data_IF_030926586575
#
_entry.id   IF_030926586575
#
_cell.length_a   1.000
_cell.length_b   1.000
_cell.length_c   1.000
_cell.angle_alpha   90.00
_cell.angle_beta   90.00
_cell.angle_gamma   90.00
#
_symmetry.space_group_name_H-M   'P 1'
#
loop_
_entity.id
_entity.type
_entity.pdbx_description
1 polymer ?
#
# COMPACT_ATOMS: atom_id res chain seq x y z
N UNK A 1 -5.72 -12.61 10.59
CA UNK A 1 -5.80 -13.13 9.34
C UNK A 1 -6.18 -14.96 9.98
N UNK A 2 -7.26 -15.15 10.48
CA UNK A 2 -7.36 -16.48 11.18
C UNK A 2 -8.41 -16.81 10.40
N UNK A 3 -9.44 -16.05 9.63
CA UNK A 3 -10.50 -15.77 8.69
C UNK A 3 -10.42 -16.35 7.31
N UNK A 4 -9.42 -16.25 6.58
CA UNK A 4 -9.29 -16.08 5.20
C UNK A 4 -9.28 -17.84 4.57
N UNK A 5 -8.88 -18.55 5.99
CA UNK A 5 -8.80 -20.24 5.77
C UNK A 5 -9.91 -20.82 6.04
N UNK A 6 -10.85 -20.41 6.46
CA UNK A 6 -12.23 -21.12 7.19
C UNK A 6 -13.23 -20.14 5.71
N UNK A 7 -12.64 -19.51 4.72
CA UNK A 7 -13.25 -18.75 3.60
C UNK A 7 -12.99 -19.83 2.36
N UNK A 8 -11.87 -20.32 2.31
CA UNK A 8 -10.98 -21.24 1.13
C UNK A 8 -11.97 -22.37 1.80
N UNK A 9 -11.55 -22.87 2.89
CA UNK A 9 -12.25 -24.15 3.49
C UNK A 9 -13.98 -24.22 2.52
N UNK A 10 -14.57 -23.05 2.97
CA UNK A 10 -16.14 -23.10 2.52
C UNK A 10 -16.25 -22.76 1.14
N UNK A 11 -15.04 -22.84 0.20
CA UNK A 11 -15.45 -22.46 -1.14
C UNK A 11 -15.44 -24.08 -2.11
N UNK A 12 -16.42 -23.65 -2.65
CA UNK A 12 -16.71 -25.27 -3.63
C UNK A 12 -15.59 -25.86 -4.86
N UNK A 13 -15.06 -26.64 -5.00
CA UNK A 13 -13.99 -26.75 -6.05
C UNK A 13 -14.50 -26.61 -7.36
N UNK A 14 -13.25 -25.85 -8.03
CA UNK A 14 -13.74 -24.61 -9.27
C UNK A 14 -14.28 -23.37 -8.88
N UNK A 15 -14.80 -23.35 -7.99
CA UNK A 15 -15.09 -22.19 -7.84
C UNK A 15 -14.00 -20.62 -8.01
N UNK A 16 -14.60 -19.60 -8.37
CA UNK A 16 -13.52 -18.70 -8.53
C UNK A 16 -12.38 -18.28 -7.31
N UNK A 17 -12.83 -18.70 -6.25
CA UNK A 17 -12.18 -18.26 -4.83
C UNK A 17 -11.12 -19.78 -4.74
N UNK A 18 -11.38 -20.81 -5.42
CA UNK A 18 -10.96 -22.26 -5.24
C UNK A 18 -9.70 -21.85 -6.47
N UNK A 19 -9.86 -21.64 -7.57
CA UNK A 19 -9.16 -21.38 -8.79
C UNK A 19 -8.11 -20.14 -8.15
N UNK A 20 -8.40 -18.97 -7.79
CA UNK A 20 -7.57 -18.14 -7.33
C UNK A 20 -6.26 -18.72 -6.43
N UNK A 21 -6.82 -19.08 -5.09
CA UNK A 21 -6.18 -19.62 -3.94
C UNK A 21 -5.05 -20.70 -5.39
N UNK A 22 -5.71 -21.47 -5.78
CA UNK A 22 -4.27 -22.86 -6.03
C UNK A 22 -3.64 -21.82 -7.39
N UNK A 23 -4.10 -20.71 -7.92
CA UNK A 23 -3.47 -19.96 -8.94
C UNK A 23 -2.16 -19.27 -7.78
N UNK A 24 -2.03 -18.70 -7.05
CA UNK A 24 -1.37 -18.29 -5.81
C UNK A 24 -0.42 -19.55 -5.02
N UNK A 25 -0.79 -20.59 -5.02
CA UNK A 25 -0.13 -21.59 -4.00
C UNK A 25 1.01 -22.38 -5.52
N UNK A 26 0.19 -22.48 -6.75
CA UNK A 26 1.22 -22.97 -7.58
C UNK A 26 2.25 -22.04 -8.11
N UNK A 27 2.12 -20.75 -8.05
CA UNK A 27 3.31 -19.65 -8.13
C UNK A 27 4.60 -19.63 -7.08
N UNK A 28 4.18 -19.84 -5.62
CA UNK A 28 4.79 -20.01 -4.81
C UNK A 28 5.58 -21.61 -4.47
N UNK A 29 5.13 -22.41 -5.69
CA UNK A 29 5.90 -23.75 -5.51
C UNK A 29 6.64 -23.81 -6.97
N UNK A 30 6.42 -23.00 -7.82
CA UNK A 30 7.01 -22.72 -9.25
C UNK A 30 8.33 -23.61 -9.91
N UNK A 31 9.21 -23.78 -8.74
CA UNK A 31 10.21 -24.43 -9.16
C UNK A 31 9.90 -26.15 -8.73
N UNK A 32 9.02 -26.43 -7.85
CA UNK A 32 8.85 -27.60 -7.87
C UNK A 32 7.89 -28.43 -9.01
N UNK A 33 8.35 -29.85 -9.11
CA UNK A 33 7.74 -30.50 -10.17
C UNK A 33 6.71 -31.41 -9.47
N UNK A 34 5.66 -31.26 -9.67
CA UNK A 34 5.39 -33.10 -8.72
C UNK A 34 4.31 -33.42 -9.98
N UNK A 35 4.85 -34.08 -10.44
CA UNK A 35 4.18 -34.84 -11.83
C UNK A 35 4.45 -34.46 -12.94
N UNK A 36 3.27 -34.66 -14.05
CA UNK A 36 3.74 -34.00 -15.93
C UNK A 36 3.61 -32.46 -15.82
N UNK A 37 2.71 -32.10 -15.20
CA UNK A 37 2.78 -30.47 -15.41
C UNK A 37 3.29 -29.27 -14.53
N UNK A 38 4.37 -29.04 -14.51
CA UNK A 38 5.35 -27.82 -14.02
C UNK A 38 4.12 -26.87 -13.49
N UNK A 39 4.78 -26.34 -11.85
CA UNK A 39 4.11 -25.73 -11.36
C UNK A 39 3.61 -24.10 -11.53
N UNK A 40 4.62 -23.70 -12.62
CA UNK A 40 4.35 -22.24 -13.31
C UNK A 40 3.68 -22.50 -14.25
N UNK A 41 3.53 -23.58 -14.83
CA UNK A 41 2.03 -23.60 -15.92
C UNK A 41 0.81 -23.71 -15.14
N UNK A 42 0.59 -24.38 -14.12
CA UNK A 42 -0.08 -24.68 -13.15
C UNK A 42 -0.82 -23.37 -12.80
N UNK A 43 -0.04 -22.75 -12.69
CA UNK A 43 -0.23 -21.61 -11.87
C UNK A 43 -1.19 -20.78 -12.92
N UNK A 44 -0.73 -20.62 -14.19
CA UNK A 44 -1.25 -19.43 -14.67
C UNK A 44 -2.89 -20.04 -16.15
N UNK A 45 -3.13 -21.46 -15.45
CA UNK A 45 -3.76 -22.43 -16.39
C UNK A 45 -4.91 -21.72 -14.93
N UNK A 46 -4.95 -22.01 -13.53
CA UNK A 46 -5.95 -21.36 -12.52
C UNK A 46 -6.22 -19.95 -12.53
N UNK A 47 -4.75 -19.46 -13.01
CA UNK A 47 -5.40 -17.86 -12.95
C UNK A 47 -6.29 -17.39 -14.19
N UNK A 48 -5.75 -18.36 -15.12
CA UNK A 48 -7.00 -18.04 -16.65
C UNK A 48 -8.46 -18.26 -16.18
N UNK A 49 -8.38 -19.46 -15.81
CA UNK A 49 -9.91 -19.98 -15.23
C UNK A 49 -10.41 -19.43 -14.08
N UNK A 50 -9.71 -18.91 -13.48
CA UNK A 50 -10.20 -17.90 -11.97
C UNK A 50 -10.73 -16.53 -13.05
N UNK A 51 -10.07 -16.22 -14.02
CA UNK A 51 -10.72 -15.09 -14.76
C UNK A 51 -12.02 -15.34 -15.16
N UNK A 52 -11.77 -16.12 -15.84
CA UNK A 52 -12.84 -16.81 -16.58
C UNK A 52 -14.04 -17.15 -15.69
N UNK A 53 -14.05 -17.66 -14.83
CA UNK A 53 -14.82 -17.72 -13.87
C UNK A 53 -15.57 -16.40 -12.75
N UNK A 54 -14.57 -15.46 -12.72
CA UNK A 54 -15.23 -14.04 -12.18
C UNK A 54 -16.05 -13.14 -13.49
N UNK A 55 -15.61 -13.87 -14.76
CA UNK A 55 -16.07 -13.08 -15.63
C UNK A 55 -18.01 -13.39 -15.71
N UNK A 56 -17.96 -15.33 -15.89
CA UNK A 56 -19.69 -15.60 -15.65
C UNK A 56 -20.34 -14.97 -14.30
N UNK A 57 -19.59 -14.90 -13.30
CA UNK A 57 -20.17 -14.36 -11.91
C UNK A 57 -20.45 -13.19 -12.12
N UNK A 58 -19.79 -12.36 -12.97
CA UNK A 58 -20.00 -10.86 -13.07
C UNK A 58 -21.39 -10.48 -14.18
N UNK A 59 -21.61 -11.52 -14.89
CA UNK A 59 -22.96 -11.79 -15.62
C UNK A 59 -24.01 -11.99 -14.97
N UNK A 60 -23.91 -12.86 -13.96
CA UNK A 60 -25.01 -13.09 -12.96
C UNK A 60 -25.10 -12.47 -11.65
N UNK A 61 -25.24 -11.15 -12.04
CA UNK A 61 -25.03 -9.86 -10.91
C UNK A 61 -25.45 -10.28 -9.39
N UNK A 62 -26.31 -10.55 -8.75
CA UNK A 62 -26.74 -11.02 -7.72
C UNK A 62 -25.99 -11.85 -6.90
N UNK A 63 -24.70 -12.56 -7.60
CA UNK A 63 -23.62 -13.15 -6.88
C UNK A 63 -22.53 -12.52 -6.64
N UNK A 64 -21.89 -10.92 -7.08
CA UNK A 64 -21.27 -10.35 -7.27
C UNK A 64 -21.04 -10.03 -6.06
N UNK A 65 -21.83 -9.45 -5.28
CA UNK A 65 -21.22 -9.17 -3.80
C UNK A 65 -21.27 -10.23 -2.46
N UNK A 66 -20.06 -10.64 -3.00
CA UNK A 66 -19.86 -12.20 -2.22
C UNK A 66 -18.43 -11.70 -1.77
N UNK A 67 -17.94 -11.95 -0.41
CA UNK A 67 -16.85 -12.36 0.54
C UNK A 67 -15.84 -13.11 -0.35
N UNK A 68 -16.05 -14.34 -0.95
CA UNK A 68 -15.32 -15.18 -1.37
C UNK A 68 -14.98 -14.64 -3.28
N UNK A 69 -15.88 -13.93 -3.78
CA UNK A 69 -15.51 -12.96 -5.38
C UNK A 69 -14.79 -11.98 -4.80
N UNK A 70 -15.03 -11.04 -3.51
CA UNK A 70 -14.01 -10.35 -3.01
C UNK A 70 -12.53 -10.56 -3.19
N UNK A 71 -12.37 -11.77 -2.16
CA UNK A 71 -11.32 -12.49 -1.54
C UNK A 71 -10.39 -12.89 -3.22
N UNK A 72 -11.47 -13.66 -4.00
CA UNK A 72 -10.54 -13.74 -5.06
C UNK A 72 -10.06 -12.84 -6.48
N UNK A 73 -10.98 -11.62 -5.80
CA UNK A 73 -10.27 -9.99 -7.04
C UNK A 73 -9.53 -10.08 -6.40
N UNK A 74 -8.93 -10.08 -4.80
CA UNK A 74 -7.53 -9.71 -4.16
C UNK A 74 -6.85 -10.57 -4.41
N UNK A 75 -7.04 -11.90 -4.52
CA UNK A 75 -5.95 -12.63 -4.58
C UNK A 75 -5.45 -12.95 -6.37
N UNK A 76 -6.33 -12.32 -7.34
CA UNK A 76 -5.82 -12.32 -8.37
C UNK A 76 -4.81 -11.03 -8.44
N UNK A 77 -5.38 -9.49 -8.19
CA UNK A 77 -4.79 -9.02 -8.39
C UNK A 77 -3.15 -8.80 -7.37
N UNK A 78 -2.90 -9.60 -6.62
CA UNK A 78 -2.09 -9.83 -6.12
C UNK A 78 -1.26 -11.14 -6.62
N UNK A 79 -1.57 -11.77 -7.68
CA UNK A 79 -0.51 -12.60 -8.86
C UNK A 79 -0.74 -11.78 -9.41
N UNK A 80 -0.91 -11.33 -10.22
CA UNK A 80 -0.94 -10.29 -11.32
C UNK A 80 0.59 -9.13 -10.93
N UNK A 81 0.32 -8.45 -9.74
CA UNK A 81 1.65 -7.93 -8.88
C UNK A 81 2.56 -8.64 -8.74
N UNK A 82 2.53 -9.89 -8.46
CA UNK A 82 3.77 -10.59 -8.25
C UNK A 82 4.63 -11.38 -9.10
N UNK A 83 3.79 -12.06 -9.24
CA UNK A 83 4.20 -13.17 -10.57
C UNK A 83 3.92 -12.90 -11.89
N UNK A 84 3.31 -11.65 -13.03
CA UNK A 84 2.87 -11.37 -13.52
C UNK A 84 3.52 -10.20 -13.80
N UNK A 85 4.63 -9.59 -13.11
CA UNK A 85 5.48 -8.10 -12.41
C UNK A 85 4.43 -7.02 -13.44
N UNK A 86 3.31 -6.67 -12.92
CA UNK A 86 2.29 -6.06 -13.72
C UNK A 86 2.59 -4.82 -13.02
N UNK A 87 3.18 -3.56 -13.06
CA UNK A 87 3.47 -2.37 -13.09
C UNK A 87 2.72 -1.47 -12.93
N UNK A 88 2.00 -0.84 -11.68
CA UNK A 88 1.52 0.54 -11.39
C UNK A 88 0.43 -0.28 -10.09
N UNK A 89 -0.41 0.80 -9.71
CA UNK A 89 -1.50 0.44 -8.66
C UNK A 89 -2.89 -0.09 -9.45
N UNK A 90 -3.38 -0.96 -8.35
CA UNK A 90 -4.80 -1.38 -8.86
C UNK A 90 -5.29 -1.53 -10.29
N UNK A 91 -4.98 -2.53 -10.60
CA UNK A 91 -5.48 -2.45 -12.11
C UNK A 91 -6.92 -2.13 -12.38
N UNK A 92 -7.16 -3.70 -13.20
CA UNK A 92 -8.94 -3.57 -13.90
C UNK A 92 -9.46 -3.99 -12.81
N UNK A 93 -9.27 -4.61 -12.00
CA UNK A 93 -9.98 -4.75 -10.59
C UNK A 93 -10.63 -3.97 -9.80
N UNK A 94 -10.20 -2.16 -10.10
CA UNK A 94 -10.41 -1.66 -8.94
C UNK A 94 -12.30 -1.33 -8.88
N UNK A 95 -12.85 -1.20 -10.05
CA UNK A 95 -14.34 -0.86 -9.88
C UNK A 95 -15.01 -2.49 -9.50
N UNK A 96 -15.26 -3.33 -9.60
CA UNK A 96 -15.63 -4.57 -8.96
C UNK A 96 -15.28 -4.34 -7.76
N UNK A 97 -13.77 -4.06 -7.11
CA UNK A 97 -13.88 -4.43 -5.59
C UNK A 97 -14.71 -2.71 -5.20
N UNK A 98 -15.26 -1.87 -5.92
CA UNK A 98 -15.61 -0.95 -4.92
C UNK A 98 -17.11 -1.19 -5.15
N UNK A 99 -17.30 -1.78 -6.56
CA UNK A 99 -18.68 -2.19 -6.63
C UNK A 99 -19.69 -3.49 -5.45
N UNK A 100 -18.10 -4.08 -5.03
CA UNK A 100 -18.61 -5.25 -3.87
C UNK A 100 -18.86 -4.33 -2.61
N UNK A 101 -17.77 -3.52 -2.46
CA UNK A 101 -17.81 -3.20 -0.98
C UNK A 101 -19.05 -2.18 -0.89
N UNK A 102 -19.53 -1.51 -2.20
CA UNK A 102 -21.05 -0.90 -1.88
C UNK A 102 -21.56 -1.42 -1.39
N UNK A 103 -22.12 -3.23 -2.18
CA UNK A 103 -23.16 -3.85 -2.68
C UNK A 103 -23.07 -4.58 -1.18
N UNK A 104 -22.48 -5.07 -0.34
CA UNK A 104 -22.21 -6.03 0.76
C UNK A 104 -22.87 -4.67 1.91
N UNK A 105 -22.73 -3.31 1.56
CA UNK A 105 -23.41 -2.54 3.02
C UNK A 105 -22.49 -2.63 3.97
N UNK A 106 -23.00 -2.42 4.98
CA UNK A 106 -23.07 -2.86 6.66
C UNK A 106 -22.35 -4.08 6.80
N UNK A 107 -22.52 -4.94 5.98
CA UNK A 107 -22.09 -6.99 6.65
C UNK A 107 -20.90 -6.57 6.35
N UNK A 108 -19.61 -6.20 6.22
CA UNK A 108 -18.40 -5.80 6.18
C UNK A 108 -18.26 -4.89 7.76
N UNK A 109 -19.06 -4.51 8.39
CA UNK A 109 -19.01 -3.96 9.40
C UNK A 109 -19.22 -4.94 10.96
N UNK A 110 -20.02 -6.15 10.22
CA UNK A 110 -20.27 -6.40 11.75
C UNK A 110 -19.89 -8.04 11.49
N UNK A 111 -20.02 -8.74 10.61
CA UNK A 111 -18.74 -9.70 10.45
C UNK A 111 -17.61 -9.46 10.54
N UNK A 112 -16.85 -10.38 11.04
CA UNK A 112 -15.72 -10.24 11.55
C UNK A 112 -14.41 -10.71 10.29
N UNK A 113 -14.81 -11.74 8.98
CA UNK A 113 -14.13 -12.02 8.46
C UNK A 113 -14.44 -11.05 7.07
N UNK A 114 -15.21 -10.83 6.61
CA UNK A 114 -16.00 -9.66 6.16
C UNK A 114 -15.34 -8.67 6.18
N UNK A 115 -15.29 -8.28 7.60
CA UNK A 115 -14.71 -6.71 8.19
C UNK A 115 -13.08 -6.88 7.74
N UNK A 116 -12.45 -8.39 7.96
CA UNK A 116 -10.80 -7.64 7.92
C UNK A 116 -10.66 -8.07 6.36
N UNK A 117 -11.82 -8.57 5.35
CA UNK A 117 -11.67 -8.42 3.74
C UNK A 117 -11.85 -7.37 3.76
N UNK A 118 -13.02 -6.18 4.18
CA UNK A 118 -13.10 -5.16 3.89
C UNK A 118 -11.79 -3.87 4.10
N UNK A 119 -11.23 -4.08 5.11
CA UNK A 119 -10.52 -3.51 5.55
C UNK A 119 -9.06 -3.73 4.33
N UNK A 120 -9.05 -4.96 3.59
CA UNK A 120 -8.12 -5.66 3.18
C UNK A 120 -8.19 -4.68 1.94
N UNK A 121 -9.44 -4.86 1.23
CA UNK A 121 -9.85 -4.03 -0.24
C UNK A 121 -9.79 -2.61 0.17
N UNK A 122 -9.82 -1.67 1.37
CA UNK A 122 -9.73 -0.41 1.06
C UNK A 122 -8.67 -0.16 1.12
N UNK A 123 -7.71 -0.65 1.84
CA UNK A 123 -6.36 -0.12 1.39
C UNK A 123 -5.34 -1.12 0.44
N UNK A 124 -6.30 -1.28 -0.43
CA UNK A 124 -5.87 -1.63 -1.56
C UNK A 124 -6.22 -0.31 -2.74
N UNK A 125 -7.72 0.44 -2.59
CA UNK A 125 -8.58 1.44 -3.24
C UNK A 125 -7.29 2.51 -2.72
N UNK A 126 -6.86 2.80 -1.18
CA UNK A 126 -6.30 3.73 -0.40
C UNK A 126 -5.03 3.74 -1.68
N UNK A 127 -4.46 2.42 -1.57
CA UNK A 127 -2.26 2.50 -2.55
C UNK A 127 -2.73 3.12 -3.79
N UNK A 128 -3.88 2.77 -4.20
CA UNK A 128 -3.99 3.58 -5.69
C UNK A 128 -4.33 4.98 -5.20
N UNK A 129 -4.79 5.24 -4.49
CA UNK A 129 -5.18 6.89 -4.21
C UNK A 129 -3.94 7.41 -3.82
N UNK A 130 -3.06 6.90 -2.92
CA UNK A 130 -1.96 7.55 -2.77
C UNK A 130 -1.06 7.90 -4.01
N UNK A 131 -1.23 6.64 -4.72
CA UNK A 131 0.14 6.82 -5.92
C UNK A 131 -0.13 7.65 -7.14
N UNK A 132 -1.70 8.23 -7.07
CA UNK A 132 -2.15 8.72 -8.33
C UNK A 132 -2.77 10.25 -7.61
N UNK A 133 -2.78 10.14 -6.25
CA UNK A 133 -3.68 11.54 -5.82
C UNK A 133 -5.20 11.30 -6.18
N UNK A 134 -5.59 10.13 -6.35
CA UNK A 134 -7.18 10.31 -6.54
C UNK A 134 -8.14 10.23 -5.43
N UNK A 135 -9.42 10.75 -5.27
CA UNK A 135 -10.07 10.63 -4.57
C UNK A 135 -11.06 9.81 -3.73
N UNK A 136 -10.47 9.52 -2.37
CA UNK A 136 -11.55 8.45 -2.28
C UNK A 136 -13.11 8.43 -2.43
N UNK A 137 -13.70 7.11 -2.52
CA UNK A 137 -15.26 7.49 -3.51
C UNK A 137 -15.76 7.79 -1.45
N UNK A 138 -16.95 8.18 -1.94
CA UNK A 138 -17.91 8.36 -0.88
C UNK A 138 -17.72 7.24 -0.21
N UNK A 139 -18.66 5.99 -0.32
CA UNK A 139 -18.56 4.80 0.58
C UNK A 139 -17.49 4.32 0.98
N UNK A 140 -16.16 4.51 0.77
CA UNK A 140 -14.79 4.72 1.94
C UNK A 140 -15.03 6.02 2.89
N UNK A 141 -15.24 7.16 2.25
CA UNK A 141 -15.30 8.09 3.59
C UNK A 141 -16.72 7.26 4.43
N UNK A 142 -17.77 7.24 4.23
CA UNK A 142 -19.25 6.50 5.28
C UNK A 142 -18.69 5.57 5.95
N UNK A 143 -17.50 4.56 5.48
CA UNK A 143 -17.05 3.30 5.88
C UNK A 143 -16.39 3.51 7.14
N UNK A 144 -15.66 4.65 7.15
CA UNK A 144 -14.68 5.16 7.98
C UNK A 144 -14.99 5.97 8.68
N UNK A 145 -15.92 6.54 9.08
CA UNK A 145 -16.77 7.11 9.66
C UNK A 145 -17.52 6.68 10.58
N UNK A 146 -17.72 5.05 10.54
CA UNK A 146 -18.07 4.16 11.47
C UNK A 146 -17.48 3.22 12.28
N UNK A 147 -16.45 3.66 11.83
CA UNK A 147 -15.27 3.10 12.69
C UNK A 147 -14.69 3.44 14.28
N UNK A 148 -14.50 2.80 14.79
CA UNK A 148 -13.67 3.21 16.23
C UNK A 148 -12.18 3.46 15.66
N UNK A 149 -12.11 5.07 15.76
CA UNK A 149 -11.21 5.51 15.63
C UNK A 149 -9.58 5.93 16.90
N UNK A 150 -10.46 5.47 18.08
CA UNK A 150 -9.67 4.94 18.98
C UNK A 150 -8.43 3.98 19.11
N UNK A 151 -9.11 3.12 18.17
CA UNK A 151 -7.91 1.70 17.96
C UNK A 151 -6.76 2.22 16.79
N UNK A 152 -5.72 2.16 17.41
CA UNK A 152 -4.60 2.88 16.41
C UNK A 152 -4.45 1.90 14.81
N UNK A 153 -4.95 0.78 14.47
CA UNK A 153 -5.19 0.55 13.05
C UNK A 153 -5.69 1.49 12.10
N UNK A 154 -7.36 1.42 13.29
CA UNK A 154 -8.58 2.15 12.02
C UNK A 154 -8.33 3.42 12.21
N UNK A 155 -7.02 4.41 13.46
CA UNK A 155 -6.74 5.98 13.54
C UNK A 155 -4.99 5.58 11.90
N UNK A 156 -4.25 5.41 11.87
CA UNK A 156 -3.85 5.24 10.86
C UNK A 156 -4.60 5.06 9.22
N UNK A 157 -5.33 4.38 9.42
CA UNK A 157 -6.58 3.66 8.20
C UNK A 157 -7.48 5.22 7.62
N UNK A 158 -7.74 6.01 8.81
CA UNK A 158 -8.45 7.46 8.59
C UNK A 158 -7.53 8.28 8.65
N UNK A 159 -6.43 8.24 9.02
CA UNK A 159 -5.39 9.00 8.90
C UNK A 159 -4.98 9.12 7.07
N UNK A 160 -4.37 7.95 6.51
CA UNK A 160 -4.43 7.63 5.03
C UNK A 160 -5.88 8.26 4.09
N UNK A 161 -6.97 8.17 4.76
CA UNK A 161 -8.38 8.57 4.31
C UNK A 161 -7.88 9.99 3.93
N UNK A 162 -7.97 10.96 5.43
CA UNK A 162 -7.88 12.26 4.94
C UNK A 162 -6.83 12.67 4.38
N UNK A 163 -5.41 12.59 4.04
CA UNK A 163 -4.14 12.20 3.20
C UNK A 163 -4.23 12.60 2.02
N UNK A 164 -5.35 11.25 1.60
CA UNK A 164 -5.95 10.82 0.13
C UNK A 164 -6.96 12.27 -0.24
N UNK A 165 -7.63 12.76 0.44
CA UNK A 165 -8.92 13.57 0.44
C UNK A 165 -7.89 14.98 -0.16
N UNK A 166 -7.23 15.36 1.03
CA UNK A 166 -6.11 16.19 1.01
C UNK A 166 -5.47 16.63 0.10
N UNK A 167 -5.05 15.29 -0.64
CA UNK A 167 -4.02 15.20 -1.91
C UNK A 167 -4.61 15.68 -3.20
N UNK A 168 -5.67 14.65 -3.22
CA UNK A 168 -6.63 15.06 -4.31
C UNK A 168 -6.92 16.43 -4.40
N UNK A 169 -7.52 16.68 -3.71
CA UNK A 169 -7.98 18.59 -3.32
C UNK A 169 -6.99 19.57 -3.58
N UNK A 170 -5.68 18.74 -3.60
CA UNK A 170 -4.22 19.36 -3.90
C UNK A 170 -4.14 19.46 -5.25
N UNK A 171 -3.92 18.07 -5.69
CA UNK A 171 -3.82 17.92 -7.23
C UNK A 171 -5.12 18.51 -8.05
N UNK A 172 -6.19 18.49 -7.59
CA UNK A 172 -6.90 19.37 -8.30
C UNK A 172 -7.30 20.96 -8.89
N UNK A 173 -6.96 21.33 -7.43
CA UNK A 173 -6.24 22.85 -7.15
C UNK A 173 -5.39 23.43 -8.41
N UNK A 174 -4.14 22.41 -8.18
CA UNK A 174 -3.16 22.56 -9.06
C UNK A 174 -3.17 22.32 -10.63
N UNK A 175 -4.08 21.43 -11.18
CA UNK A 175 -4.33 21.37 -12.51
C UNK A 175 -5.69 22.12 -12.84
N UNK A 176 -6.69 22.25 -11.97
CA UNK A 176 -7.95 22.86 -13.00
C UNK A 176 -7.54 23.85 -12.65
N UNK A 177 -6.49 25.21 -12.45
CA UNK A 177 -5.81 26.71 -12.45
C UNK A 177 -6.19 27.36 -13.77
N UNK A 178 -6.44 26.70 -14.45
CA UNK A 178 -6.58 27.25 -16.16
C UNK A 178 -7.99 27.03 -16.19
N UNK A 179 -8.82 26.29 -15.74
CA UNK A 179 -10.67 26.04 -16.68
C UNK A 179 -11.83 26.85 -15.44
N UNK A 180 -11.15 27.08 -14.06
CA UNK A 180 -12.10 27.82 -12.68
C UNK A 180 -12.45 29.27 -13.65
N UNK A 181 -13.62 29.72 -13.64
CA UNK A 181 -14.11 30.30 -13.69
C UNK A 181 -14.22 31.68 -12.06
N UNK A 182 -13.34 31.17 -11.15
CA UNK A 182 -13.08 31.48 -9.86
C UNK A 182 -12.65 32.98 -9.95
N UNK A 183 -12.72 33.87 -8.96
CA UNK A 183 -11.78 35.61 -8.77
C UNK A 183 -9.94 34.45 -8.14
N UNK A 184 -9.54 35.20 -8.45
CA UNK A 184 -8.13 35.41 -8.48
C UNK A 184 -7.81 35.33 -6.53
N UNK A 185 -8.96 36.12 -5.92
CA UNK A 185 -9.25 36.00 -4.69
C UNK A 185 -9.27 34.83 -4.13
N UNK A 186 -10.40 34.34 -4.64
CA UNK A 186 -10.99 33.23 -4.15
C UNK A 186 -10.27 31.80 -4.44
N UNK A 187 -9.70 31.59 -5.60
CA UNK A 187 -8.08 31.28 -6.11
C UNK A 187 -6.74 30.99 -4.83
N UNK A 188 -6.59 32.27 -4.31
CA UNK A 188 -5.57 32.56 -3.23
C UNK A 188 -6.29 31.61 -1.90
N UNK A 189 -7.99 32.13 -2.01
CA UNK A 189 -8.47 32.10 -0.47
C UNK A 189 -8.27 30.54 -0.49
N UNK A 190 -8.99 29.66 -1.15
CA UNK A 190 -8.79 28.31 -1.66
C UNK A 190 -7.24 27.54 -1.26
N UNK A 191 -6.43 28.17 -1.64
CA UNK A 191 -4.90 27.47 -1.56
C UNK A 191 -4.50 27.41 0.08
N UNK A 192 -4.80 28.70 0.57
CA UNK A 192 -4.52 29.09 1.89
C UNK A 192 -5.32 28.20 2.74
N UNK A 193 -6.36 27.80 2.81
CA UNK A 193 -7.49 27.48 3.11
C UNK A 193 -7.25 25.91 3.25
N UNK A 194 -6.57 25.39 2.07
CA UNK A 194 -6.34 23.73 2.16
C UNK A 194 -4.52 23.69 2.65
N UNK A 195 -3.73 24.43 2.06
CA UNK A 195 -2.56 24.49 3.12
C UNK A 195 -2.33 24.59 4.17
N UNK A 196 -3.41 25.43 5.08
CA UNK A 196 -3.74 25.43 6.45
C UNK A 196 -4.36 24.13 6.93
N UNK A 197 -5.64 23.06 6.22
CA UNK A 197 -6.09 22.10 6.44
C UNK A 197 -4.93 20.38 6.12
N UNK A 198 -4.14 20.78 5.14
CA UNK A 198 -2.57 19.84 5.22
C UNK A 198 -2.14 19.67 6.62
N UNK A 199 -1.24 21.21 7.13
CA UNK A 199 -0.83 21.16 8.15
C UNK A 199 -1.58 20.81 9.51
N UNK A 200 -2.67 21.27 9.58
CA UNK A 200 -3.43 20.79 10.64
C UNK A 200 -3.20 19.43 10.69
N UNK A 201 -3.83 18.81 9.86
CA UNK A 201 -3.45 17.25 9.45
C UNK A 201 -2.14 16.58 10.00
N UNK A 202 -0.89 17.22 9.57
CA UNK A 202 0.10 16.74 9.97
C UNK A 202 0.75 17.00 11.11
N UNK A 203 0.65 18.18 11.36
CA UNK A 203 0.56 18.18 13.05
C UNK A 203 -0.26 17.40 13.78
N UNK A 204 -1.19 17.09 13.65
CA UNK A 204 -2.14 15.91 14.05
C UNK A 204 -1.35 14.39 14.41
N UNK A 205 -1.08 14.41 13.48
CA UNK A 205 -0.23 13.01 13.05
C UNK A 205 1.04 13.16 13.74
N UNK A 206 1.49 13.93 13.51
CA UNK A 206 3.13 13.98 14.53
C UNK A 206 2.98 14.31 15.78
N UNK A 207 1.75 14.97 16.58
CA UNK A 207 1.68 14.83 17.92
C UNK A 207 1.07 13.28 18.52
N UNK A 208 0.24 12.61 17.72
CA UNK A 208 -0.16 11.59 18.48
C UNK A 208 0.62 10.50 17.72
N UNK A 209 1.19 10.38 16.75
CA UNK A 209 2.33 9.15 16.80
C UNK A 209 3.80 9.28 17.60
N UNK A 210 4.05 10.84 18.12
CA UNK A 210 5.09 10.57 18.74
C UNK A 210 4.53 10.59 20.22
N UNK A 211 2.88 10.01 20.50
CA UNK A 211 2.38 9.74 21.58
C UNK A 211 2.84 7.74 21.93
N UNK A 212 2.78 7.69 20.62
CA UNK A 212 3.06 6.01 20.70
C UNK A 212 3.74 5.54 21.55
N UNK A 213 3.56 4.14 22.03
CA UNK A 213 4.03 3.33 22.78
C UNK A 213 4.00 1.90 22.68
N UNK A 214 4.86 0.97 23.58
CA UNK A 214 4.14 -0.71 23.27
C UNK A 214 4.77 -0.77 22.62
N UNK A 215 4.05 -1.76 21.75
CA UNK A 215 3.63 -2.99 20.58
C UNK A 215 4.26 -1.52 19.04
N UNK A 216 3.27 -0.54 19.27
CA UNK A 216 3.21 0.57 18.21
C UNK A 216 4.30 0.95 18.04
N UNK A 217 5.06 1.43 18.81
CA UNK A 217 6.20 1.93 18.63
C UNK A 217 7.50 0.80 17.75
N UNK A 218 7.87 1.68 16.49
CA UNK A 218 9.23 0.87 16.33
C UNK A 218 10.19 0.25 17.10
N UNK A 219 11.02 -0.36 16.29
CA UNK A 219 12.03 -0.55 17.17
C UNK A 219 13.63 -0.34 16.41
N UNK A 220 14.03 0.14 17.05
CA UNK A 220 15.61 0.51 16.28
C UNK A 220 16.77 -0.97 16.50
N UNK A 221 16.85 -1.21 15.49
CA UNK A 221 18.00 -2.46 15.30
C UNK A 221 19.38 -2.33 14.75
N UNK A 222 20.69 -2.62 14.85
CA UNK A 222 22.06 -3.07 14.35
C UNK A 222 21.84 -3.57 12.98
N UNK A 223 21.78 -3.00 11.63
CA UNK A 223 21.74 -3.71 10.86
C UNK A 223 22.83 -5.06 10.58
N UNK A 224 23.77 -4.65 11.51
CA UNK A 224 24.51 -6.02 11.91
C UNK A 224 24.17 -7.51 12.26
N UNK A 225 22.85 -7.29 12.81
CA UNK A 225 21.83 -8.32 13.51
C UNK A 225 21.23 -9.28 12.74
N UNK A 226 21.51 -8.59 11.41
CA UNK A 226 20.26 -9.48 10.58
C UNK A 226 21.07 -10.65 9.59
N UNK A 227 20.38 -11.76 9.64
CA UNK A 227 20.82 -13.15 8.76
C UNK A 227 19.75 -12.90 7.96
N UNK A 228 20.72 -12.89 6.16
CA UNK A 228 19.57 -12.78 5.17
C UNK A 228 19.07 -14.32 5.36
N UNK A 229 17.84 -14.24 4.83
CA UNK A 229 17.25 -15.09 4.85
C UNK A 229 17.81 -16.52 4.42
N UNK A 230 17.68 -17.61 5.25
CA UNK A 230 18.52 -18.86 5.11
C UNK A 230 17.12 -19.67 4.83
N UNK A 231 16.93 -19.14 3.13
CA UNK A 231 16.54 -19.95 2.19
C UNK A 231 17.25 -21.29 1.77
N UNK A 232 16.43 -22.11 2.93
CA UNK A 232 16.58 -23.93 2.73
C UNK A 232 15.84 -23.56 1.41
N UNK A 233 16.73 -24.03 0.61
CA UNK A 233 16.14 -24.84 -0.95
C UNK A 233 15.76 -23.46 -1.91
N UNK A 234 15.49 -22.69 -2.39
CA UNK A 234 15.33 -22.23 -3.38
C UNK A 234 17.22 -21.37 -4.65
N UNK A 235 17.10 -21.78 -5.61
CA UNK A 235 18.51 -22.09 -6.36
C UNK A 235 18.89 -20.34 -7.45
N UNK A 236 18.86 -19.36 -6.35
CA UNK A 236 18.96 -18.07 -7.55
C UNK A 236 19.80 -17.42 -6.87
N UNK A 237 21.11 -16.91 -8.01
CA UNK A 237 22.40 -16.29 -7.63
C UNK A 237 21.78 -14.46 -7.75
N UNK A 238 20.15 -14.45 -7.63
CA UNK A 238 20.03 -12.93 -7.60
C UNK A 238 20.45 -11.72 -6.34
N UNK A 239 21.89 -11.32 -6.71
CA UNK A 239 21.87 -10.50 -6.05
C UNK A 239 20.96 -9.85 -5.30
N UNK A 240 20.64 -9.56 -3.86
CA UNK A 240 19.51 -9.03 -2.88
C UNK A 240 20.08 -7.51 -3.22
N UNK A 241 18.93 -6.71 -3.10
CA UNK A 241 19.38 -5.40 -2.67
C UNK A 241 20.45 -4.92 -1.92
N UNK A 242 21.04 -3.70 -2.20
CA UNK A 242 21.92 -3.10 -1.38
C UNK A 242 21.08 -2.39 -0.43
N UNK A 243 21.49 -1.98 1.28
CA UNK A 243 21.07 -1.53 2.36
C UNK A 243 21.95 -1.23 2.83
N UNK A 244 22.57 0.04 2.89
CA UNK A 244 23.55 0.95 2.75
C UNK A 244 23.43 1.75 4.13
N UNK A 245 22.44 1.20 5.41
CA UNK A 245 21.68 2.10 5.77
C UNK A 245 22.12 1.37 7.66
N UNK A 246 22.40 3.09 8.17
CA UNK A 246 23.09 2.29 9.65
C UNK A 246 21.99 2.43 10.60
N UNK A 247 21.08 2.00 10.58
CA UNK A 247 19.93 1.64 11.39
C UNK A 247 18.92 1.02 10.46
N UNK A 248 17.92 0.20 10.94
CA UNK A 248 16.97 -0.73 10.85
C UNK A 248 15.50 -0.90 11.50
N UNK A 249 14.21 -0.74 11.19
CA UNK A 249 13.40 -0.82 11.92
C UNK A 249 12.32 -2.18 11.77
N UNK A 250 12.42 -2.45 13.03
CA UNK A 250 11.61 -3.66 13.04
C UNK A 250 10.10 -3.18 13.99
N UNK A 251 9.41 -4.10 13.37
CA UNK A 251 8.22 -4.18 14.02
C UNK A 251 7.38 -5.40 14.89
N UNK A 252 6.54 -5.31 15.87
CA UNK A 252 6.29 -6.62 16.16
C UNK A 252 5.52 -7.60 15.21
N UNK A 253 4.84 -7.19 14.46
CA UNK A 253 4.66 -8.42 13.68
C UNK A 253 5.31 -7.60 11.90
N UNK A 254 4.26 -8.35 10.76
CA UNK A 254 4.88 -7.75 9.82
C UNK A 254 3.53 -6.99 8.91
N UNK A 255 2.38 -6.91 9.27
CA UNK A 255 1.13 -6.36 9.61
C UNK A 255 1.71 -4.97 9.65
N UNK A 256 1.65 -4.74 11.29
CA UNK A 256 2.12 -3.18 11.35
C UNK A 256 3.26 -2.68 10.82
N UNK A 257 4.22 -3.49 10.39
CA UNK A 257 5.67 -2.97 9.10
C UNK A 257 4.54 -2.57 8.29
N UNK A 258 3.99 -3.16 7.70
CA UNK A 258 2.97 -2.42 6.75
C UNK A 258 1.74 -1.57 6.66
N UNK A 259 1.18 -1.28 7.98
CA UNK A 259 0.74 0.17 8.25
C UNK A 259 1.51 1.46 8.63
N UNK A 260 2.63 0.74 8.93
CA UNK A 260 3.58 2.30 8.81
C UNK A 260 4.09 2.83 8.36
N UNK A 261 4.39 1.75 6.98
CA UNK A 261 5.12 1.67 5.66
C UNK A 261 3.96 2.36 4.59
N UNK A 262 2.87 2.31 4.89
CA UNK A 262 1.48 2.78 4.10
C UNK A 262 1.03 4.20 4.51
N UNK A 263 1.40 4.38 5.90
CA UNK A 263 1.35 5.58 6.52
C UNK A 263 2.25 6.74 5.88
N UNK A 264 3.56 6.15 6.24
CA UNK A 264 4.78 6.57 5.91
C UNK A 264 4.67 7.81 4.39
N UNK A 265 3.97 6.52 3.35
CA UNK A 265 4.11 6.92 1.79
C UNK A 265 3.31 7.82 1.44
N UNK A 266 1.67 7.59 2.78
CA UNK A 266 0.88 8.65 2.21
C UNK A 266 1.16 10.06 2.89
N UNK A 267 1.82 10.18 3.71
CA UNK A 267 2.55 11.12 4.35
C UNK A 267 3.66 12.20 3.25
N UNK A 268 4.45 11.00 2.60
CA UNK A 268 5.31 11.82 1.60
C UNK A 268 4.21 12.17 0.52
N UNK A 269 3.13 11.95 0.35
CA UNK A 269 2.43 12.02 -0.69
C UNK A 269 1.48 13.84 -0.65
N UNK A 270 1.59 13.59 0.70
CA UNK A 270 0.79 15.34 1.18
C UNK A 270 1.55 16.00 1.53
N UNK A 271 2.96 16.04 2.10
CA UNK A 271 3.79 17.02 2.45
C UNK A 271 4.63 17.42 0.41
N UNK A 272 4.15 16.94 -0.09
CA UNK A 272 4.61 16.89 -1.58
C UNK A 272 3.33 17.83 -2.49
N UNK A 273 2.02 17.41 -1.88
CA UNK A 273 0.79 18.21 -2.24
C UNK A 273 1.09 19.62 -1.23
N UNK A 274 1.30 19.49 -0.35
CA UNK A 274 1.57 20.74 0.47
C UNK A 274 2.38 21.69 -0.32
N UNK A 275 3.13 21.06 -0.63
CA UNK A 275 4.39 22.28 -1.17
C UNK A 275 4.07 22.75 -2.87
N UNK A 276 2.94 22.05 -3.50
CA UNK A 276 2.32 22.21 -4.34
C UNK A 276 1.27 23.45 -4.51
N UNK A 277 0.76 23.13 -3.51
CA UNK A 277 -0.68 23.97 -3.00
C UNK A 277 0.11 25.74 -2.47
N UNK A 278 1.04 25.39 -1.74
CA UNK A 278 2.13 26.67 -1.49
C UNK A 278 2.84 27.43 -2.81
N UNK A 279 3.23 26.59 -3.56
CA UNK A 279 4.09 27.00 -4.92
C UNK A 279 2.70 27.77 -5.94
N UNK A 280 1.56 26.91 -6.02
CA UNK A 280 0.70 27.63 -6.77
C UNK A 280 -0.26 28.80 -5.91
N UNK A 281 -0.17 28.95 -4.80
CA UNK A 281 -0.62 30.09 -4.27
C UNK A 281 0.59 31.59 -4.54
N UNK A 282 1.48 31.33 -4.59
CA UNK A 282 2.80 32.29 -4.71
C UNK A 282 2.81 32.76 -6.49
N UNK A 283 2.51 31.84 -7.28
CA UNK A 283 2.21 31.72 -8.78
C UNK A 283 0.77 32.78 -8.71
N UNK A 284 -0.37 32.98 -7.89
CA UNK A 284 -1.14 33.60 -8.77
C UNK A 284 -1.13 34.80 -8.00
N UNK A 285 -0.22 35.20 -7.11
CA UNK A 285 -0.04 36.55 -6.77
C UNK A 285 1.19 36.94 -8.20
N UNK A 286 1.45 36.41 -9.11
CA UNK A 286 2.60 36.90 -9.71
C UNK A 286 3.73 36.82 -8.52
N UNK A 287 3.87 36.61 -7.51
CA UNK A 287 5.43 36.67 -6.48
C UNK A 287 6.32 34.94 -6.29
N UNK A 288 7.47 35.63 -6.28
CA UNK A 288 8.23 34.43 -5.80
C UNK A 288 7.38 34.10 -4.46
N UNK A 289 8.26 33.11 -3.90
CA UNK A 289 7.36 32.58 -2.57
C UNK A 289 8.13 33.17 -1.84
N UNK A 290 7.67 33.92 -0.54
CA UNK A 290 7.52 34.69 0.42
C UNK A 290 8.74 33.72 1.26
N UNK A 291 9.94 34.49 1.47
CA UNK A 291 10.97 33.57 2.90
C UNK A 291 10.61 33.04 3.72
N UNK A 292 9.43 32.71 4.29
CA UNK A 292 8.49 32.38 5.46
C UNK A 292 8.10 30.84 4.26
N UNK A 293 7.59 31.35 3.20
CA UNK A 293 7.31 30.12 2.38
C UNK A 293 8.26 29.24 1.90
N UNK A 294 9.15 29.56 1.50
CA UNK A 294 10.65 29.02 1.22
C UNK A 294 11.00 28.26 2.06
N UNK A 295 11.38 28.59 3.64
CA UNK A 295 11.82 27.97 4.96
C UNK A 295 10.91 26.74 5.07
N UNK A 296 9.64 26.98 4.86
CA UNK A 296 8.31 26.07 4.94
C UNK A 296 8.61 24.57 4.27
N UNK A 297 8.91 25.13 2.35
CA UNK A 297 8.83 24.20 1.57
C UNK A 297 10.44 23.60 1.82
N UNK A 298 11.39 24.04 2.65
CA UNK A 298 12.79 23.34 2.74
C UNK A 298 12.23 22.11 3.68
N UNK A 299 11.61 22.81 5.03
CA UNK A 299 11.16 21.89 6.44
C UNK A 299 10.36 20.76 5.51
N UNK A 300 9.42 20.86 4.62
CA UNK A 300 8.54 19.96 3.94
C UNK A 300 9.71 18.52 2.78
N UNK A 301 10.58 19.45 2.46
CA UNK A 301 11.50 18.62 1.34
C UNK A 301 12.34 17.72 2.27
N UNK A 302 12.88 17.84 3.47
CA UNK A 302 13.76 17.27 4.81
C UNK A 302 12.77 16.43 5.38
N UNK A 303 11.52 16.55 5.43
CA UNK A 303 10.17 15.75 6.35
C UNK A 303 10.76 14.46 5.40
N UNK A 304 10.22 14.82 3.97
CA UNK A 304 9.48 13.80 2.80
C UNK A 304 11.21 12.83 2.70
N UNK A 305 12.38 13.16 3.07
CA UNK A 305 13.29 12.46 2.96
C UNK A 305 13.68 11.56 4.07
N UNK A 306 13.55 12.06 5.24
CA UNK A 306 13.48 11.35 6.82
C UNK A 306 12.61 10.38 6.41
N UNK A 307 11.16 10.75 5.96
CA UNK A 307 10.21 9.71 6.15
C UNK A 307 10.80 8.53 5.01
N UNK A 308 11.17 8.63 3.75
CA UNK A 308 11.48 8.00 2.56
C UNK A 308 12.86 6.77 3.85
N UNK A 309 13.43 7.50 4.76
CA UNK A 309 14.51 6.55 5.12
C UNK A 309 13.80 5.40 6.21
N UNK A 310 13.10 6.19 7.35
CA UNK A 310 11.88 5.21 7.86
C UNK A 310 11.81 4.36 7.08
N UNK A 311 10.86 4.13 5.25
CA UNK A 311 10.65 3.55 4.63
C UNK A 311 11.62 2.28 4.48
N UNK A 312 12.95 2.86 3.99
CA UNK A 312 13.90 2.20 3.52
C UNK A 312 14.64 1.20 4.76
N UNK A 313 14.74 1.59 6.08
CA UNK A 313 15.64 0.92 6.81
C UNK A 313 14.49 -0.47 7.84
N UNK A 314 12.81 -0.42 7.35
CA UNK A 314 11.83 -1.08 7.40
C UNK A 314 12.23 -2.38 6.46
N UNK A 315 12.49 -2.19 4.89
CA UNK A 315 11.98 -2.68 3.79
C UNK A 315 12.78 -4.07 3.87
N UNK A 316 13.74 -4.42 4.78
CA UNK A 316 14.46 -5.66 4.94
C UNK A 316 13.64 -6.87 6.05
N UNK A 317 12.83 -5.67 6.95
CA UNK A 317 11.87 -7.26 7.31
C UNK A 317 11.06 -7.52 6.73
N UNK A 318 10.24 -6.27 5.78
CA UNK A 318 9.24 -6.94 4.98
C UNK A 318 9.49 -7.95 4.10
N UNK A 319 11.03 -7.72 3.46
CA UNK A 319 11.08 -8.68 2.56
C UNK A 319 11.83 -10.09 3.03
N UNK A 320 11.13 -10.18 4.28
CA UNK A 320 11.55 -11.72 5.01
C UNK A 320 12.58 -11.75 5.55
N UNK A 321 13.78 -10.64 5.55
CA UNK A 321 15.46 -10.91 6.00
C UNK A 321 14.96 -10.72 7.69
N UNK A 322 15.60 -11.95 8.80
CA UNK A 322 15.46 -12.64 10.15
C UNK A 322 16.19 -11.88 11.04
N UNK A 323 16.23 -11.77 11.93
CA UNK A 323 17.61 -11.70 12.98
C UNK A 323 18.57 -13.08 13.16
N UNK A 324 19.99 -12.87 13.18
CA UNK A 324 20.95 -13.63 13.18
C UNK A 324 20.63 -14.99 14.31
N UNK A 325 20.21 -14.20 15.43
CA UNK A 325 20.14 -15.24 16.45
C UNK A 325 18.72 -14.93 17.25
N UNK A 326 17.94 -14.74 16.53
CA UNK A 326 16.26 -14.97 16.83
C UNK A 326 15.58 -16.43 17.40
N UNK A 327 15.28 -17.11 18.74
CA UNK A 327 14.68 -17.98 18.61
C UNK A 327 13.24 -17.65 18.04
N UNK A 328 12.71 -17.07 18.18
CA UNK A 328 11.17 -16.86 17.11
C UNK A 328 11.26 -15.44 16.45
N UNK A 329 11.59 -15.85 15.12
CA UNK A 329 11.43 -15.37 13.81
C UNK A 329 10.23 -14.67 13.96
N UNK A 330 10.20 -13.05 14.21
CA UNK A 330 8.75 -12.22 13.78
C UNK A 330 8.37 -12.16 12.79
N UNK A 331 8.96 -12.88 11.07
CA UNK A 331 8.27 -13.28 10.05
C UNK A 331 8.79 -14.92 9.90
N UNK A 332 7.51 -15.22 10.22
CA UNK A 332 7.75 -16.52 9.77
C UNK A 332 7.35 -17.31 8.18
N UNK A 333 7.43 -18.11 7.46
CA UNK A 333 7.67 -18.32 6.05
C UNK A 333 6.76 -17.54 5.73
N UNK A 334 5.36 -18.12 6.13
CA UNK A 334 4.19 -18.16 5.37
C UNK A 334 3.79 -16.70 5.21
N UNK A 335 4.42 -15.06 5.37
CA UNK A 335 3.79 -14.48 5.27
C UNK A 335 4.75 -13.15 4.65
N UNK A 336 5.95 -13.73 3.84
CA UNK A 336 7.15 -13.07 3.02
C UNK A 336 6.20 -12.30 2.29
N UNK A 337 5.44 -13.06 1.30
CA UNK A 337 5.20 -12.55 -0.26
C UNK A 337 3.95 -11.25 0.17
N UNK A 338 3.23 -11.09 1.44
CA UNK A 338 2.83 -10.59 1.89
C UNK A 338 3.42 -9.11 2.36
N UNK A 339 4.18 -9.35 2.91
CA UNK A 339 5.38 -8.44 3.13
C UNK A 339 6.32 -7.13 1.90
N UNK A 340 6.48 -8.37 1.38
CA UNK A 340 7.10 -7.87 -0.75
C UNK A 340 6.17 -7.11 -1.06
N UNK A 341 4.87 -7.36 -1.01
CA UNK A 341 3.34 -7.40 -1.99
C UNK A 341 3.20 -5.79 -1.24
N UNK A 342 3.12 -5.20 0.19
CA UNK A 342 2.56 -4.09 0.77
C UNK A 342 3.79 -3.20 0.45
N UNK A 343 4.89 -3.95 0.37
CA UNK A 343 6.56 -3.04 0.60
C UNK A 343 6.12 -2.09 -1.20
N UNK A 344 5.49 -2.92 -1.93
CA UNK A 344 5.62 -2.49 -3.13
C UNK A 344 5.01 -1.05 -3.31
N UNK A 345 3.90 -0.34 -2.90
CA UNK A 345 3.39 0.99 -2.93
C UNK A 345 4.13 1.60 -2.40
N UNK A 346 4.56 1.71 -1.20
CA UNK A 346 6.14 2.59 -0.81
C UNK A 346 7.19 2.36 -1.42
N UNK A 347 7.76 1.58 -2.08
CA UNK A 347 8.85 1.79 -3.12
C UNK A 347 8.12 2.54 -4.21
N UNK A 348 7.05 2.58 -4.83
CA UNK A 348 6.77 3.58 -6.08
C UNK A 348 5.96 4.85 -5.62
N UNK A 349 6.13 5.00 -4.09
CA UNK A 349 5.56 6.31 -3.55
C UNK A 349 7.33 7.04 -3.89
N UNK A 350 8.52 6.06 -3.10
CA UNK A 350 9.48 6.88 -2.71
C UNK A 350 10.63 6.82 -4.56
N UNK A 351 10.05 6.19 -4.76
CA UNK A 351 10.38 6.31 -6.42
C UNK A 351 10.11 7.60 -7.25
N UNK A 352 8.63 7.88 -7.18
CA UNK A 352 7.93 9.10 -7.69
C UNK A 352 8.60 10.51 -6.81
N UNK A 353 8.53 10.49 -5.51
CA UNK A 353 8.80 11.60 -5.21
C UNK A 353 9.88 12.42 -5.67
N UNK A 354 9.27 13.56 -5.64
CA UNK A 354 10.42 14.77 -6.25
C UNK A 354 11.81 14.95 -4.69
N UNK A 355 10.96 15.06 -3.84
CA UNK A 355 11.82 15.46 -2.59
C UNK A 355 12.66 14.24 -2.16
N UNK A 356 12.57 12.88 -2.44
CA UNK A 356 13.57 12.07 -1.83
C UNK A 356 14.94 11.67 -2.21
N UNK A 357 15.64 11.51 -1.63
CA UNK A 357 17.63 11.49 -1.75
C UNK A 357 17.33 10.18 -2.98
N UNK A 358 18.74 10.55 -4.25
CA UNK A 358 18.73 9.74 -5.09
C UNK A 358 19.16 8.04 -5.10
N UNK A 359 19.91 8.02 -3.69
CA UNK A 359 19.86 6.82 -2.82
C UNK A 359 19.02 6.09 -2.44
N UNK A 360 17.81 6.70 -1.73
CA UNK A 360 16.92 5.85 -1.64
C UNK A 360 15.84 5.77 -3.05
N UNK A 361 15.76 6.30 -3.81
CA UNK A 361 15.00 5.87 -5.12
C UNK A 361 15.62 5.25 -6.02
N UNK A 362 16.83 4.75 -5.93
CA UNK A 362 17.79 3.69 -6.46
C UNK A 362 17.45 2.32 -5.61
N UNK A 363 17.39 2.16 -4.46
CA UNK A 363 17.15 1.28 -3.58
C UNK A 363 15.84 0.96 -3.57
N UNK A 364 14.99 2.08 -3.89
CA UNK A 364 13.42 1.45 -4.52
C UNK A 364 13.79 0.45 -5.64
N UNK A 365 14.16 1.09 -6.24
CA UNK A 365 14.32 0.65 -7.98
C UNK A 365 14.76 -0.67 -7.49
N UNK A 366 15.83 -1.28 -7.14
CA UNK A 366 16.16 -2.08 -6.81
C UNK A 366 15.56 -3.01 -6.19
N UNK A 367 14.88 -2.39 -5.06
CA UNK A 367 13.82 -3.63 -4.53
C UNK A 367 12.86 -3.90 -5.13
N UNK A 368 12.26 -3.00 -5.84
CA UNK A 368 11.11 -3.79 -6.52
C UNK A 368 11.61 -4.31 -7.91
N UNK A 369 12.47 -4.30 -8.77
CA UNK A 369 13.17 -5.23 -9.49
C UNK A 369 13.54 -6.36 -9.20
N UNK A 370 14.39 -6.56 -7.95
CA UNK A 370 14.74 -7.53 -7.24
C UNK A 370 13.10 -8.40 -6.77
N UNK A 371 11.69 -8.18 -6.32
CA UNK A 371 10.32 -8.32 -6.31
C UNK A 371 10.42 -9.18 -7.27
N UNK A 372 9.97 -7.78 -8.17
CA UNK A 372 9.39 -8.74 -9.96
C UNK A 372 10.57 -9.91 -10.46
N UNK A 373 12.00 -9.57 -10.53
CA UNK A 373 12.49 -10.63 -11.11
C UNK A 373 12.51 -12.07 -10.24
N UNK A 374 12.82 -11.67 -9.46
CA UNK A 374 12.52 -13.09 -8.47
C UNK A 374 11.68 -14.07 -8.42
N UNK A 375 10.32 -13.24 -8.62
CA UNK A 375 8.85 -14.03 -8.28
C UNK A 375 8.25 -14.11 -9.60
N UNK A 376 8.68 -13.76 -10.75
CA UNK A 376 8.17 -14.39 -11.93
C UNK A 376 8.05 -15.49 -12.53
N UNK A 377 6.67 -15.38 -13.01
CA UNK A 377 6.51 -16.75 -13.95
C UNK A 377 6.77 -16.58 -14.74
N UNK A 378 8.15 -17.25 -15.44
CA UNK A 378 9.04 -17.23 -17.01
C UNK A 378 7.75 -18.29 -18.00
#
# INVERSE_FOLDING_TARGET
MHDLYPLYLSALPGSVLWLAVRAVACADMRYESVGDIPFQIRARQYYGAALNGLRVVAHEEHTLANDQVLAAILLIDNFEKMYLSRIGPLGPHRDAIKHILHSGGNDYLFNQSSFALGCLAHKRLQARQILLREEPDPGQIMWVSKLNVDQPDIHITADVLHMNILSAAAKKLTESGEEARNTLEEKAEQSRQLARSIQDLLASIESWTSAMTGLWKPEVTDPQQIAQPREMDEPFDLPIPHFPYPRMLSYHNLWLGCLWNFHAASQIVLRESLVDVINYGATIHGHEPVRENMERIHTEQEAVDKLSSVIMWSIPLLLGFTRRYDPHPRSLPHGKMVGRLYCLCSMWVIQKARFTSLEHKQTASEVTKWINDRYRLC
#
